data_IF_214873037313
#
_entry.id   IF_214873037313
#
_cell.length_a   1.000
_cell.length_b   1.000
_cell.length_c   1.000
_cell.angle_alpha   90.00
_cell.angle_beta   90.00
_cell.angle_gamma   90.00
#
_symmetry.space_group_name_H-M   'P 1'
#
loop_
_entity.id
_entity.type
_entity.pdbx_description
1 polymer ?
#
# COMPACT_ATOMS: atom_id res chain seq x y z
N UNK A 1 -18.02 -4.66 20.62
CA UNK A 1 -18.11 -4.28 18.80
C UNK A 1 -17.77 -5.47 18.03
N UNK A 2 -18.36 -5.20 16.90
CA UNK A 2 -18.34 -6.06 15.66
C UNK A 2 -17.21 -4.75 14.73
N UNK A 3 -15.61 -4.67 15.25
CA UNK A 3 -15.56 -4.04 14.29
C UNK A 3 -14.74 -4.64 12.97
N UNK A 4 -14.99 -4.23 11.77
CA UNK A 4 -14.59 -4.85 10.14
C UNK A 4 -13.63 -3.60 9.70
N UNK A 5 -12.37 -4.62 8.94
CA UNK A 5 -11.27 -4.10 8.34
C UNK A 5 -11.51 -4.84 6.91
N UNK A 6 -11.64 -3.74 6.22
CA UNK A 6 -12.01 -4.27 3.97
C UNK A 6 -10.88 -3.62 3.52
N UNK A 7 -10.06 -4.71 2.83
CA UNK A 7 -9.34 -4.11 1.86
C UNK A 7 -9.37 -5.23 0.54
N UNK A 8 -8.76 -4.26 -0.82
CA UNK A 8 -8.30 -5.03 -1.65
C UNK A 8 -6.91 -5.64 -2.21
N UNK A 9 -6.05 -6.03 -0.93
CA UNK A 9 -4.99 -6.41 -0.57
C UNK A 9 -5.12 -8.23 -0.64
N UNK A 10 -4.22 -8.97 -1.23
CA UNK A 10 -4.01 -10.19 -0.41
C UNK A 10 -3.38 -10.69 0.38
N UNK A 11 -3.42 -11.66 1.37
CA UNK A 11 -3.08 -12.21 2.31
C UNK A 11 -2.33 -13.37 1.79
N UNK A 12 -1.57 -14.08 2.42
CA UNK A 12 -1.53 -15.59 2.06
C UNK A 12 -1.76 -16.38 3.49
N UNK A 13 -2.02 -17.81 3.22
CA UNK A 13 -2.41 -18.69 4.01
C UNK A 13 -1.46 -19.97 3.74
N UNK A 14 -0.85 -20.10 4.93
CA UNK A 14 -0.48 -21.83 5.18
C UNK A 14 -0.42 -22.49 6.37
N UNK A 15 -1.30 -23.87 6.23
CA UNK A 15 -0.82 -24.38 7.75
C UNK A 15 -1.78 -23.73 8.76
N UNK A 16 -2.82 -23.11 8.61
CA UNK A 16 -3.48 -22.38 9.46
C UNK A 16 -3.45 -20.90 10.40
N UNK A 17 -2.43 -20.43 9.68
CA UNK A 17 -1.57 -19.17 9.68
C UNK A 17 -1.45 -18.02 8.49
N UNK A 18 -1.47 -17.31 8.65
CA UNK A 18 -1.58 -15.84 8.00
C UNK A 18 -0.93 -14.97 7.94
N UNK A 19 -0.10 -14.73 7.02
CA UNK A 19 1.18 -14.30 6.69
C UNK A 19 0.96 -12.93 5.40
N UNK A 20 1.33 -11.80 5.79
CA UNK A 20 1.25 -10.40 5.03
C UNK A 20 2.99 -9.89 4.60
N UNK A 21 2.96 -9.43 3.43
CA UNK A 21 3.99 -8.90 3.09
C UNK A 21 5.15 -7.77 3.55
N UNK A 22 4.20 -6.82 4.55
CA UNK A 22 4.97 -5.75 5.11
C UNK A 22 5.24 -6.08 6.91
N UNK A 23 4.24 -5.67 7.15
CA UNK A 23 4.57 -6.00 8.68
C UNK A 23 3.70 -7.10 9.40
N UNK A 24 4.44 -7.44 10.92
CA UNK A 24 3.52 -8.63 11.81
C UNK A 24 2.94 -8.23 12.25
N UNK A 25 2.41 -6.68 12.43
CA UNK A 25 1.65 -5.51 13.35
C UNK A 25 0.41 -4.86 11.91
N UNK A 26 0.81 -5.40 11.23
CA UNK A 26 0.22 -4.60 9.93
C UNK A 26 -1.46 -4.30 10.32
N UNK A 27 -2.27 -5.66 10.54
CA UNK A 27 -3.40 -5.54 11.43
C UNK A 27 -3.37 -5.32 13.52
N UNK A 28 -2.82 -5.79 14.27
CA UNK A 28 -3.13 -5.88 15.62
C UNK A 28 -2.91 -4.56 15.66
N UNK A 29 -2.25 -3.22 14.47
CA UNK A 29 -2.33 -1.79 14.92
C UNK A 29 -3.53 -1.46 15.51
N UNK A 30 -4.92 -1.94 14.42
CA UNK A 30 -6.09 -1.59 14.43
C UNK A 30 -6.61 -1.84 15.92
N UNK A 31 -6.12 -3.05 16.05
CA UNK A 31 -6.95 -3.41 17.38
C UNK A 31 -6.28 -2.34 19.09
N UNK A 32 -5.26 -1.60 18.75
CA UNK A 32 -4.76 -0.95 19.81
C UNK A 32 -5.77 0.02 20.30
N UNK A 33 -6.41 0.95 19.69
CA UNK A 33 -7.98 1.67 19.87
C UNK A 33 -9.17 1.00 20.18
N UNK A 34 -9.08 -0.32 20.23
CA UNK A 34 -10.36 -1.31 20.89
C UNK A 34 -10.13 -1.74 22.14
N UNK A 35 -11.39 -2.75 22.74
CA UNK A 35 -11.76 -2.85 24.57
C UNK A 35 -10.85 -4.27 24.05
N UNK A 36 -10.04 -4.67 25.21
CA UNK A 36 -9.56 -5.79 25.31
C UNK A 36 -10.21 -7.39 24.69
N UNK A 37 -11.46 -7.34 24.91
CA UNK A 37 -12.77 -8.28 24.53
C UNK A 37 -13.19 -7.46 22.88
N UNK A 38 -12.92 -7.27 22.34
CA UNK A 38 -13.43 -6.85 20.76
C UNK A 38 -12.31 -7.29 19.96
N UNK A 39 -13.02 -7.70 18.96
CA UNK A 39 -12.22 -8.44 17.37
C UNK A 39 -12.89 -7.68 16.32
N UNK A 40 -11.62 -8.05 15.90
CA UNK A 40 -11.26 -7.32 13.96
C UNK A 40 -11.79 -8.36 13.21
N UNK A 41 -13.03 -8.29 12.46
CA UNK A 41 -12.77 -9.11 11.27
C UNK A 41 -12.03 -8.74 10.15
N UNK A 42 -11.48 -8.76 9.43
CA UNK A 42 -10.70 -8.66 8.13
C UNK A 42 -11.35 -9.48 7.07
N UNK A 43 -12.05 -8.43 6.11
CA UNK A 43 -12.85 -8.63 4.90
C UNK A 43 -11.11 -8.23 3.53
N UNK A 44 -10.32 -9.26 2.98
CA UNK A 44 -9.52 -9.66 2.32
C UNK A 44 -9.33 -10.50 1.15
N UNK A 45 -8.57 -10.71 -0.26
CA UNK A 45 -8.27 -11.81 -0.69
C UNK A 45 -7.36 -12.63 0.21
N UNK A 46 -7.85 -14.03 0.09
CA UNK A 46 -6.48 -14.76 0.77
C UNK A 46 -6.22 -15.87 -0.56
N UNK A 47 -4.69 -16.43 -0.03
CA UNK A 47 -4.05 -16.82 -1.06
C UNK A 47 -3.60 -18.01 -0.43
N UNK A 48 -4.60 -19.24 -0.59
CA UNK A 48 -3.85 -20.47 0.36
C UNK A 48 -2.55 -21.38 -0.59
N UNK A 49 -1.58 -21.06 0.10
CA UNK A 49 -0.06 -21.65 -0.27
C UNK A 49 -0.24 -22.96 0.09
N UNK A 50 0.59 -23.91 -0.43
CA UNK A 50 0.99 -25.21 -0.50
C UNK A 50 2.13 -25.65 -0.24
N UNK A 51 3.19 -25.03 0.11
CA UNK A 51 4.44 -25.04 1.14
C UNK A 51 5.21 -24.06 2.07
N UNK A 52 5.98 -24.24 2.88
CA UNK A 52 6.31 -23.12 3.53
C UNK A 52 7.35 -22.19 3.07
N UNK A 53 8.20 -22.48 1.87
CA UNK A 53 9.06 -22.01 1.26
C UNK A 53 7.82 -20.59 0.95
N UNK A 54 6.76 -21.02 0.08
CA UNK A 54 5.90 -19.63 -0.48
C UNK A 54 6.34 -18.55 0.44
N UNK A 55 5.81 -18.75 1.96
CA UNK A 55 5.41 -17.93 2.92
C UNK A 55 6.64 -17.42 3.38
N UNK A 56 7.66 -18.30 3.28
CA UNK A 56 9.18 -18.06 4.30
C UNK A 56 9.75 -16.60 4.06
N UNK A 57 9.59 -15.53 3.28
CA UNK A 57 9.64 -14.11 3.23
C UNK A 57 8.89 -13.43 3.39
N UNK A 58 7.52 -13.52 4.55
CA UNK A 58 6.46 -13.01 4.96
C UNK A 58 6.22 -12.94 6.11
N UNK A 59 5.59 -11.93 7.00
CA UNK A 59 5.45 -12.03 8.25
C UNK A 59 4.16 -12.55 8.52
N UNK A 60 4.37 -13.78 9.86
CA UNK A 60 2.90 -14.09 10.43
C UNK A 60 2.32 -12.50 11.20
N UNK A 61 1.03 -12.60 10.51
CA UNK A 61 0.24 -11.67 11.25
C UNK A 61 -1.46 -12.30 11.22
N UNK A 62 -0.93 -13.53 12.14
CA UNK A 62 -2.06 -14.22 13.09
C UNK A 62 -2.13 -13.66 14.53
N UNK A 63 -3.04 -13.60 14.77
CA UNK A 63 -3.44 -12.75 16.21
C UNK A 63 -4.86 -13.76 16.76
N UNK A 64 -5.16 -14.14 17.43
CA UNK A 64 -6.24 -14.80 18.19
C UNK A 64 -7.73 -13.62 18.09
N UNK A 65 -7.26 -12.26 18.24
CA UNK A 65 -8.34 -11.27 18.43
C UNK A 65 -8.96 -10.78 16.57
N UNK A 66 -8.14 -11.56 15.99
CA UNK A 66 -8.22 -11.37 14.15
C UNK A 66 -8.91 -12.12 13.43
N UNK A 67 -9.98 -11.85 13.12
CA UNK A 67 -10.85 -13.08 11.83
C UNK A 67 -10.42 -12.70 10.18
N UNK A 68 -9.66 -13.86 9.74
CA UNK A 68 -9.49 -13.38 8.50
C UNK A 68 -10.83 -13.88 7.33
N UNK A 69 -11.34 -12.78 6.38
CA UNK A 69 -12.50 -13.40 5.59
C UNK A 69 -12.37 -13.46 3.93
N UNK A 70 -12.46 -14.23 3.31
CA UNK A 70 -12.64 -14.33 1.93
C UNK A 70 -13.28 -13.21 1.50
N UNK A 71 -12.46 -12.30 0.49
CA UNK A 71 -13.36 -11.24 -0.53
C UNK A 71 -13.28 -11.88 -1.90
N UNK A 72 -14.47 -12.55 -2.66
CA UNK A 72 -14.45 -12.28 -3.96
C UNK A 72 -13.44 -11.59 -4.74
N UNK A 73 -12.36 -12.34 -5.64
CA UNK A 73 -11.57 -11.46 -6.69
C UNK A 73 -12.10 -10.44 -7.28
N UNK A 74 -11.56 -9.05 -6.48
CA UNK A 74 -11.96 -7.81 -6.84
C UNK A 74 -11.83 -7.53 -8.42
N UNK A 75 -10.35 -8.47 -8.68
CA UNK A 75 -9.69 -7.48 -10.04
C UNK A 75 -10.57 -8.48 -10.99
N UNK A 76 -11.75 -8.79 -11.23
CA UNK A 76 -12.00 -9.77 -11.72
C UNK A 76 -13.65 -9.08 -11.80
N UNK A 77 -14.21 -7.96 -12.58
CA UNK A 77 -15.37 -7.67 -12.91
C UNK A 77 -16.52 -8.51 -12.67
N UNK A 78 -17.17 -9.40 -13.13
CA UNK A 78 -18.17 -10.48 -12.82
C UNK A 78 -17.83 -10.97 -11.39
N UNK A 79 -17.35 -10.24 -10.62
CA UNK A 79 -17.11 -10.75 -8.87
C UNK A 79 -18.05 -9.53 -8.58
N UNK A 80 -17.77 -8.40 -8.90
CA UNK A 80 -18.27 -6.86 -8.42
C UNK A 80 -19.90 -7.06 -7.92
N UNK A 81 -21.04 -7.88 -8.40
CA UNK A 81 -22.31 -8.33 -7.82
C UNK A 81 -22.04 -9.09 -6.75
N UNK A 82 -21.17 -9.87 -6.66
CA UNK A 82 -21.23 -10.76 -5.37
C UNK A 82 -20.44 -9.71 -4.20
N UNK A 83 -19.54 -9.14 -4.65
CA UNK A 83 -18.73 -8.50 -3.38
C UNK A 83 -19.92 -7.03 -3.04
N UNK A 84 -20.25 -6.44 -3.58
CA UNK A 84 -21.62 -6.11 -3.37
C UNK A 84 -22.68 -6.69 -2.14
N UNK A 85 -23.05 -7.98 -2.71
CA UNK A 85 -23.59 -8.43 -1.79
C UNK A 85 -22.90 -9.16 -0.67
N UNK A 86 -21.56 -9.50 -0.65
CA UNK A 86 -21.13 -9.70 0.69
C UNK A 86 -21.07 -8.50 1.71
N UNK A 87 -20.52 -7.41 1.03
CA UNK A 87 -20.32 -5.79 1.42
C UNK A 87 -22.06 -5.59 2.05
N UNK A 88 -22.98 -6.16 1.60
CA UNK A 88 -24.85 -5.75 2.27
C UNK A 88 -24.62 -6.73 3.09
N UNK A 89 -24.53 -8.31 3.39
CA UNK A 89 -24.11 -8.60 4.11
C UNK A 89 -23.74 -8.77 5.79
N UNK A 90 -22.39 -8.29 5.61
CA UNK A 90 -21.24 -8.32 6.46
C UNK A 90 -21.44 -6.98 7.19
N UNK A 91 -21.38 -5.97 6.70
CA UNK A 91 -22.12 -4.40 7.61
C UNK A 91 -23.82 -4.34 7.37
N UNK A 92 -24.56 -5.66 8.05
CA UNK A 92 -25.75 -5.50 8.72
C UNK A 92 -25.82 -5.02 10.15
N UNK A 93 -24.42 -5.67 11.20
CA UNK A 93 -24.69 -5.42 12.35
C UNK A 93 -23.02 -5.11 12.97
N UNK A 94 -22.42 -4.19 11.76
CA UNK A 94 -21.02 -3.59 11.94
C UNK A 94 -21.26 -2.22 13.16
N UNK A 95 -20.16 -2.28 13.88
CA UNK A 95 -20.65 -1.37 14.79
C UNK A 95 -19.84 -0.19 14.26
N UNK A 96 -18.41 -0.45 13.97
CA UNK A 96 -17.38 -0.03 12.84
C UNK A 96 -16.50 -0.36 11.66
N UNK A 97 -15.72 0.39 10.91
CA UNK A 97 -15.53 -0.33 9.76
C UNK A 97 -13.93 0.70 9.78
N UNK A 98 -13.07 -0.03 8.89
CA UNK A 98 -11.87 0.37 8.61
C UNK A 98 -12.01 0.62 6.83
N UNK A 99 -12.20 1.41 5.97
CA UNK A 99 -12.00 0.81 4.97
C UNK A 99 -11.20 1.60 4.22
N UNK A 100 -10.27 0.52 3.58
CA UNK A 100 -9.12 0.79 3.22
C UNK A 100 -9.25 0.64 1.29
N UNK A 101 -8.68 2.05 1.07
CA UNK A 101 -8.94 2.39 -0.38
C UNK A 101 -9.36 0.83 -1.85
N UNK A 102 -10.66 1.31 -2.49
CA UNK A 102 -10.05 0.00 -2.98
C UNK A 102 -11.63 -0.07 -3.73
N UNK A 103 -12.13 -1.51 -4.33
CA UNK A 103 -13.24 -1.58 -4.74
C UNK A 103 -14.09 -1.81 -3.56
N UNK A 104 -13.93 -3.15 -3.04
CA UNK A 104 -14.61 -3.67 -2.09
C UNK A 104 -15.01 -2.12 -0.70
N UNK A 105 -14.01 -1.97 -0.32
CA UNK A 105 -14.27 -0.46 0.24
C UNK A 105 -14.97 0.43 -0.31
N UNK A 106 -14.89 0.80 -1.53
CA UNK A 106 -16.03 1.74 -1.83
C UNK A 106 -17.56 1.28 -1.82
N UNK A 107 -18.03 -0.16 -2.42
CA UNK A 107 -19.44 -0.45 -1.98
C UNK A 107 -19.13 -0.44 -0.18
N UNK A 108 -18.40 -0.86 0.42
CA UNK A 108 -19.08 -0.73 2.05
C UNK A 108 -19.41 0.34 2.40
N UNK A 109 -18.66 1.38 1.98
CA UNK A 109 -18.55 2.92 2.20
C UNK A 109 -20.24 3.45 1.60
N UNK A 110 -20.65 2.77 0.41
CA UNK A 110 -21.92 3.23 0.05
C UNK A 110 -23.07 2.71 1.01
N UNK A 111 -22.18 1.73 1.48
CA UNK A 111 -23.50 0.85 2.26
C UNK A 111 -23.63 1.57 3.97
N UNK A 112 -22.32 1.85 4.17
CA UNK A 112 -22.01 2.32 5.73
C UNK A 112 -23.04 4.02 5.76
N UNK A 113 -22.47 4.71 4.53
CA UNK A 113 -23.44 5.68 4.49
C UNK A 113 -24.79 5.71 4.40
N UNK A 114 -25.52 4.96 3.79
CA UNK A 114 -26.91 4.94 3.87
C UNK A 114 -27.54 3.86 5.08
N UNK A 115 -26.76 3.27 6.16
CA UNK A 115 -26.73 2.70 7.09
C UNK A 115 -26.60 3.46 8.76
N UNK A 116 -26.03 4.48 8.14
CA UNK A 116 -25.33 5.33 9.39
C UNK A 116 -24.17 4.63 10.09
N UNK A 117 -23.43 3.71 9.50
CA UNK A 117 -22.26 3.05 10.18
C UNK A 117 -21.44 4.10 10.46
N UNK A 118 -20.61 4.37 10.87
CA UNK A 118 -19.29 5.09 11.39
C UNK A 118 -18.01 4.61 10.86
N UNK A 119 -17.20 5.02 9.70
CA UNK A 119 -16.05 4.44 9.53
C UNK A 119 -14.82 5.26 9.57
N UNK A 120 -13.94 4.75 9.04
CA UNK A 120 -12.67 5.28 8.71
C UNK A 120 -11.73 4.71 7.39
N UNK A 121 -11.61 6.40 6.60
CA UNK A 121 -11.04 5.77 5.86
C UNK A 121 -9.84 5.88 5.88
N UNK A 122 -9.18 4.31 5.35
CA UNK A 122 -7.34 4.07 5.25
C UNK A 122 -6.89 4.69 3.86
N UNK A 123 -6.34 5.77 3.80
CA UNK A 123 -5.68 6.32 2.17
C UNK A 123 -4.33 6.26 2.38
N UNK A 124 -3.85 4.98 1.38
CA UNK A 124 -2.25 4.89 1.59
C UNK A 124 -1.76 5.26 -0.04
N UNK A 125 -2.52 5.25 -0.88
CA UNK A 125 -2.03 5.71 -1.92
C UNK A 125 -3.25 6.86 -2.92
N UNK A 126 -2.25 7.39 -4.13
CA UNK A 126 -3.36 7.66 -5.01
C UNK A 126 -3.80 7.07 -5.94
N UNK A 127 -5.01 6.58 -5.75
CA UNK A 127 -6.04 5.47 -6.61
C UNK A 127 -5.54 5.71 -8.16
N UNK A 128 -6.13 6.96 -8.45
CA UNK A 128 -6.51 7.82 -9.46
C UNK A 128 -4.95 7.75 -10.13
N UNK A 129 -3.83 8.42 -9.88
CA UNK A 129 -2.46 8.08 -10.63
C UNK A 129 -1.72 6.37 -10.84
N UNK A 130 -2.19 5.48 -9.72
CA UNK A 130 -1.78 4.34 -9.62
C UNK A 130 -2.75 3.78 -10.83
N UNK A 131 -3.71 3.71 -10.94
CA UNK A 131 -4.95 3.11 -12.12
C UNK A 131 -4.23 3.63 -13.61
N UNK A 132 -4.43 4.69 -13.37
CA UNK A 132 -4.26 5.52 -15.05
C UNK A 132 -2.94 4.80 -15.47
N UNK A 133 -2.09 5.21 -14.66
CA UNK A 133 -0.37 4.70 -15.03
C UNK A 133 -0.36 3.29 -15.74
N UNK A 134 -1.57 2.22 -15.59
CA UNK A 134 -1.24 0.75 -15.97
C UNK A 134 -1.19 0.30 -17.21
N UNK A 135 -0.95 -0.74 -17.68
CA UNK A 135 0.07 -0.89 -19.11
C UNK A 135 -1.75 -1.40 -19.60
N UNK A 136 -2.81 -1.42 -19.36
CA UNK A 136 -3.73 -2.06 -19.52
C UNK A 136 -4.70 -1.35 -19.61
N UNK A 137 -5.59 -1.27 -21.13
CA UNK A 137 -6.42 -0.32 -21.49
C UNK A 137 -7.42 0.04 -20.69
N UNK A 138 -8.74 -0.84 -20.40
CA UNK A 138 -9.48 -1.32 -19.65
C UNK A 138 -9.47 -0.91 -18.04
N UNK A 139 -8.20 -1.44 -17.46
CA UNK A 139 -7.71 -0.64 -15.73
C UNK A 139 -7.78 0.54 -15.83
N UNK A 140 -6.66 1.71 -17.19
CA UNK A 140 -7.18 2.88 -16.56
C UNK A 140 -8.29 3.30 -17.25
N UNK A 141 -9.30 3.26 -17.64
CA UNK A 141 -10.50 3.41 -18.12
C UNK A 141 -11.41 3.40 -16.67
N UNK A 142 -11.02 2.27 -15.66
CA UNK A 142 -11.21 1.69 -14.56
C UNK A 142 -10.85 3.31 -13.46
N UNK A 143 -10.11 3.85 -13.82
CA UNK A 143 -9.46 4.87 -12.94
C UNK A 143 -10.50 6.00 -12.64
N UNK A 144 -10.93 6.38 -13.59
CA UNK A 144 -11.84 7.39 -13.52
C UNK A 144 -13.19 6.97 -12.31
N UNK A 145 -14.27 6.06 -12.43
CA UNK A 145 -15.16 5.64 -11.41
C UNK A 145 -14.66 5.04 -10.29
N UNK A 146 -13.07 4.65 -10.30
CA UNK A 146 -12.42 4.37 -8.89
C UNK A 146 -12.03 5.34 -8.31
N UNK A 147 -11.54 6.42 -8.67
CA UNK A 147 -11.40 7.91 -8.49
C UNK A 147 -12.85 8.35 -7.75
N UNK A 148 -13.55 8.64 -8.50
CA UNK A 148 -14.77 9.21 -7.84
C UNK A 148 -15.64 8.49 -6.66
N UNK A 149 -15.61 6.85 -6.50
CA UNK A 149 -16.38 6.39 -5.38
C UNK A 149 -15.16 6.79 -4.06
N UNK A 150 -13.69 6.12 -4.33
CA UNK A 150 -12.63 7.13 -3.50
C UNK A 150 -13.21 8.35 -2.85
N UNK A 151 -12.79 9.46 -3.66
CA UNK A 151 -13.17 10.69 -3.56
C UNK A 151 -14.42 10.59 -2.25
N UNK A 152 -15.66 10.03 -3.06
CA UNK A 152 -16.59 10.14 -2.23
C UNK A 152 -16.42 8.99 -0.48
N UNK A 153 -15.97 8.27 -0.85
CA UNK A 153 -15.83 7.67 0.63
C UNK A 153 -14.59 8.37 1.40
N UNK A 154 -13.65 9.03 1.34
CA UNK A 154 -12.97 9.52 2.07
C UNK A 154 -13.62 11.15 2.41
N UNK A 155 -13.99 11.74 1.56
CA UNK A 155 -14.96 13.20 2.09
C UNK A 155 -15.80 12.73 2.76
N UNK A 156 -16.79 11.82 2.90
CA UNK A 156 -17.56 11.64 3.81
C UNK A 156 -17.64 10.62 4.99
N UNK A 157 -16.16 10.20 5.38
CA UNK A 157 -15.52 9.68 6.40
C UNK A 157 -15.89 10.45 7.59
N UNK A 158 -16.42 9.62 8.96
CA UNK A 158 -16.20 10.49 10.36
C UNK A 158 -14.60 10.19 10.54
N UNK A 159 -14.09 9.72 9.81
CA UNK A 159 -12.28 9.47 10.04
C UNK A 159 -11.63 9.67 9.20
N UNK A 160 -10.72 10.16 8.76
CA UNK A 160 -9.56 9.77 7.71
C UNK A 160 -8.11 9.81 8.39
N UNK A 161 -7.73 8.68 7.87
CA UNK A 161 -5.62 8.39 7.96
C UNK A 161 -5.25 8.00 6.86
N UNK A 162 -4.41 8.71 6.65
CA UNK A 162 -3.19 9.11 5.31
C UNK A 162 -1.74 8.80 5.72
N UNK A 163 -0.94 8.30 4.73
CA UNK A 163 -0.17 7.76 4.81
C UNK A 163 1.17 9.18 4.30
N UNK A 164 0.40 10.42 4.42
CA UNK A 164 0.80 11.47 3.63
C UNK A 164 0.68 12.53 4.64
N UNK A 165 1.47 13.92 5.05
CA UNK A 165 0.83 14.69 5.87
C UNK A 165 0.04 15.69 4.89
N UNK A 166 0.28 15.94 3.40
CA UNK A 166 -0.27 17.06 3.13
C UNK A 166 -0.73 15.98 1.70
N UNK A 167 -0.32 16.16 0.96
CA UNK A 167 -0.17 15.35 -0.45
C UNK A 167 -1.89 14.86 -0.84
N UNK A 168 -1.80 13.39 0.09
CA UNK A 168 -3.08 12.73 0.06
C UNK A 168 -4.52 13.71 0.81
N UNK A 169 -4.41 14.10 1.52
CA UNK A 169 -5.01 15.19 2.43
C UNK A 169 -5.58 16.18 1.21
N UNK A 170 -4.36 16.70 0.64
CA UNK A 170 -4.88 17.86 -0.81
C UNK A 170 -6.14 17.05 -1.99
N UNK A 171 -5.46 16.08 -2.17
CA UNK A 171 -6.43 15.25 -3.35
C UNK A 171 -7.55 14.70 -2.73
N UNK A 172 -7.32 14.11 -1.86
CA UNK A 172 -9.09 13.22 -1.30
C UNK A 172 -9.09 14.21 0.02
N UNK A 173 -9.53 14.96 0.48
CA UNK A 173 -10.01 15.92 1.27
C UNK A 173 -11.02 15.19 2.17
N UNK A 174 -11.27 15.30 3.51
CA UNK A 174 -12.39 14.52 4.59
C UNK A 174 -12.62 15.73 5.03
N UNK A 175 -14.23 15.28 5.14
CA UNK A 175 -14.99 16.50 6.05
C UNK A 175 -15.15 16.24 7.34
N UNK A 176 -14.73 14.74 7.68
CA UNK A 176 -14.21 14.39 9.18
C UNK A 176 -13.09 14.80 9.62
N UNK A 177 -12.51 14.36 11.29
CA UNK A 177 -11.35 14.15 11.38
C UNK A 177 -10.43 13.57 10.92
N UNK A 178 -9.17 13.78 10.10
CA UNK A 178 -7.82 13.42 9.81
C UNK A 178 -6.73 13.23 10.03
N UNK A 179 -5.79 12.47 9.94
CA UNK A 179 -4.67 12.49 10.46
C UNK A 179 -3.21 11.58 9.57
N UNK A 180 -2.66 12.91 9.55
CA UNK A 180 -1.37 11.97 8.54
C UNK A 180 -0.18 10.98 9.46
N UNK A 181 -0.64 9.83 9.01
CA UNK A 181 0.48 8.70 9.92
C UNK A 181 0.90 7.42 9.21
N UNK A 182 2.28 7.21 9.13
CA UNK A 182 3.01 6.57 8.29
C UNK A 182 2.59 5.08 8.58
N UNK A 183 2.66 4.55 7.45
CA UNK A 183 2.48 2.98 7.39
C UNK A 183 3.76 2.33 7.60
N UNK A 184 4.89 2.79 7.89
CA UNK A 184 6.28 2.17 7.92
C UNK A 184 6.37 2.12 9.18
N UNK A 185 6.91 1.27 9.70
CA UNK A 185 7.44 0.66 10.98
C UNK A 185 8.56 0.64 11.20
N UNK A 186 8.84 1.32 11.91
CA UNK A 186 10.80 1.24 12.64
C UNK A 186 10.63 -0.17 13.57
N UNK A 187 10.85 -0.55 13.47
CA UNK A 187 11.26 -1.53 14.59
C UNK A 187 12.36 -1.30 15.47
N UNK A 188 13.31 -0.65 15.10
CA UNK A 188 14.99 0.12 15.59
C UNK A 188 15.01 0.81 14.95
N UNK A 189 15.64 2.14 15.84
CA UNK A 189 15.70 3.17 15.64
C UNK A 189 17.56 3.33 16.19
N UNK A 190 18.46 2.72 15.35
CA UNK A 190 19.85 3.20 15.83
C UNK A 190 20.07 4.47 15.91
N UNK A 191 20.16 5.10 16.92
CA UNK A 191 20.72 6.86 17.05
C UNK A 191 22.25 7.04 16.54
N UNK A 192 22.74 6.42 16.35
CA UNK A 192 24.47 6.20 15.66
C UNK A 192 24.15 6.14 14.02
N UNK A 193 22.52 5.99 13.32
CA UNK A 193 23.09 5.93 12.33
C UNK A 193 23.22 6.78 11.64
N UNK A 194 22.70 8.22 11.88
CA UNK A 194 22.30 9.54 11.21
C UNK A 194 23.96 9.69 11.43
N UNK A 195 24.87 9.83 12.44
CA UNK A 195 26.21 10.17 13.08
C UNK A 195 27.34 9.27 11.92
N UNK A 196 27.34 8.18 11.83
CA UNK A 196 27.47 7.49 10.82
C UNK A 196 27.75 8.14 9.52
N UNK A 197 26.08 8.29 9.27
CA UNK A 197 26.08 8.80 7.58
C UNK A 197 26.83 10.09 7.28
N UNK A 198 26.69 11.02 8.53
CA UNK A 198 27.05 12.22 8.56
C UNK A 198 28.53 12.18 8.44
N UNK A 199 29.32 11.52 9.17
CA UNK A 199 30.84 11.33 8.61
C UNK A 199 31.49 10.79 7.48
N UNK A 200 30.46 9.70 7.38
CA UNK A 200 30.74 9.11 5.50
C UNK A 200 30.97 9.94 4.72
N UNK A 201 29.56 11.10 4.71
CA UNK A 201 29.38 12.29 3.90
C UNK A 201 30.66 12.96 3.71
N UNK A 202 31.23 13.39 5.05
CA UNK A 202 32.41 14.56 5.35
C UNK A 202 33.59 13.50 4.80
N UNK A 203 33.65 12.71 4.68
CA UNK A 203 35.22 11.81 4.91
C UNK A 203 34.69 11.63 2.91
N UNK A 204 33.89 11.12 2.10
CA UNK A 204 33.83 10.69 0.97
C UNK A 204 34.18 11.90 0.53
N UNK A 205 35.66 12.57 -0.20
CA UNK A 205 36.26 13.07 -0.99
C UNK A 205 35.62 11.82 -2.68
N UNK A 206 35.08 12.45 -3.33
CA UNK A 206 35.20 11.71 -4.71
C UNK A 206 33.68 11.78 -5.50
N UNK A 207 33.70 10.24 -5.48
CA UNK A 207 32.32 9.62 -6.37
C UNK A 207 30.85 9.72 -5.49
N UNK A 208 29.93 10.24 -5.98
CA UNK A 208 28.68 10.45 -5.17
C UNK A 208 28.04 9.14 -5.58
N UNK A 209 27.94 9.11 -4.57
CA UNK A 209 26.44 7.09 -4.65
C UNK A 209 24.98 7.56 -4.63
N UNK A 210 24.72 8.01 -5.33
CA UNK A 210 23.07 7.65 -5.92
C UNK A 210 22.17 6.48 -4.89
N UNK A 211 21.23 6.65 -4.62
CA UNK A 211 20.66 5.21 -4.42
C UNK A 211 18.94 5.30 -4.77
N UNK A 212 17.97 4.43 -4.72
CA UNK A 212 16.81 4.43 -5.61
C UNK A 212 16.62 2.76 -4.76
N UNK A 213 15.66 2.64 -4.23
CA UNK A 213 14.72 1.48 -3.11
C UNK A 213 13.27 1.68 -3.87
N UNK A 214 12.78 0.52 -4.51
CA UNK A 214 11.37 0.08 -4.44
C UNK A 214 11.58 -0.85 -6.07
N UNK A 215 10.37 -1.21 -5.76
CA UNK A 215 10.02 -2.29 -7.30
C UNK A 215 10.04 -1.29 -8.77
N UNK A 216 10.51 -2.70 -9.80
CA UNK A 216 10.84 -2.08 -10.68
C UNK A 216 9.66 -2.49 -12.14
N UNK A 217 8.82 -2.68 -11.00
CA UNK A 217 7.83 -3.17 -12.07
C UNK A 217 6.81 -2.25 -12.95
N UNK A 218 6.80 -0.82 -12.52
CA UNK A 218 6.22 -0.10 -12.83
C UNK A 218 7.36 1.44 -12.91
N UNK A 219 6.73 2.26 -13.98
CA UNK A 219 7.23 3.88 -13.97
C UNK A 219 7.26 4.67 -12.48
N UNK A 220 6.58 4.04 -11.65
CA UNK A 220 5.72 4.84 -10.55
C UNK A 220 6.57 5.50 -9.71
N UNK A 221 8.10 4.48 -9.89
CA UNK A 221 9.20 4.43 -8.87
C UNK A 221 10.30 5.47 -9.21
N UNK A 222 10.15 6.15 -10.39
CA UNK A 222 10.88 7.34 -10.94
C UNK A 222 12.02 6.64 -11.29
N UNK A 223 12.92 5.68 -11.43
CA UNK A 223 14.44 5.04 -11.44
C UNK A 223 14.51 5.30 -13.21
N UNK A 224 13.77 5.66 -14.45
CA UNK A 224 13.61 5.65 -15.73
C UNK A 224 14.37 7.93 -15.76
N UNK A 225 13.42 8.27 -14.80
CA UNK A 225 13.98 9.90 -14.76
C UNK A 225 15.06 9.58 -14.17
N UNK A 226 15.48 9.01 -13.06
CA UNK A 226 17.00 9.35 -12.61
C UNK A 226 17.55 8.85 -14.11
N UNK A 227 17.30 7.76 -14.43
CA UNK A 227 18.70 7.46 -15.61
C UNK A 227 18.63 8.82 -16.67
N UNK A 228 17.72 9.05 -16.86
CA UNK A 228 17.56 10.17 -18.00
C UNK A 228 18.18 11.48 -17.87
N UNK A 229 18.16 11.89 -16.03
CA UNK A 229 18.84 12.84 -15.75
C UNK A 229 20.46 12.78 -15.27
N UNK A 230 20.50 11.41 -15.18
CA UNK A 230 22.19 10.83 -14.86
C UNK A 230 22.57 10.95 -16.58
N UNK A 231 21.83 10.15 -17.78
CA UNK A 231 22.31 10.66 -19.03
C UNK A 231 22.99 11.75 -19.04
N UNK A 232 21.92 12.79 -18.69
CA UNK A 232 21.94 14.74 -19.26
C UNK A 232 23.23 15.21 -18.75
N UNK A 233 23.69 14.61 -16.83
CA UNK A 233 24.87 14.65 -16.23
C UNK A 233 26.16 14.52 -16.96
N UNK A 234 25.78 13.48 -17.36
CA UNK A 234 27.21 12.87 -18.35
C UNK A 234 27.63 13.02 -19.45
N UNK A 235 26.69 14.07 -20.22
CA UNK A 235 26.37 14.39 -21.36
C UNK A 235 27.86 16.32 -21.02
N UNK A 236 26.93 16.39 -19.84
CA UNK A 236 27.57 17.92 -19.73
C UNK A 236 29.03 17.36 -18.67
N UNK A 237 29.40 16.74 -18.67
CA UNK A 237 30.80 16.07 -18.22
C UNK A 237 31.12 15.24 -16.43
N UNK A 238 29.79 15.87 -15.90
CA UNK A 238 29.38 15.44 -14.35
C UNK A 238 29.64 13.75 -14.47
N UNK A 239 30.99 13.63 -14.51
CA UNK A 239 31.01 11.44 -13.96
C UNK A 239 31.59 10.65 -13.01
N UNK A 240 31.21 11.91 -12.20
CA UNK A 240 31.94 11.27 -10.73
C UNK A 240 30.77 10.79 -10.21
N UNK A 241 29.76 10.13 -10.47
CA UNK A 241 29.22 9.10 -9.57
C UNK A 241 28.59 7.73 -9.84
N UNK A 242 27.88 7.14 -8.60
CA UNK A 242 27.48 6.14 -8.90
C UNK A 242 26.16 5.95 -8.96
N UNK A 243 25.05 5.20 -9.59
CA UNK A 243 23.95 4.79 -9.59
C UNK A 243 23.46 3.07 -9.04
N UNK A 244 22.99 2.99 -7.87
CA UNK A 244 22.68 2.25 -7.01
C UNK A 244 21.27 1.94 -7.40
N UNK A 245 20.52 0.94 -7.93
CA UNK A 245 18.91 0.52 -7.70
C UNK A 245 18.78 -0.77 -6.72
N UNK A 246 18.31 -0.58 -5.70
CA UNK A 246 17.87 -2.16 -5.04
C UNK A 246 16.06 -2.03 -5.46
N UNK A 247 15.96 -3.40 -5.65
CA UNK A 247 14.89 -3.77 -5.78
C UNK A 247 14.47 -5.15 -7.22
N UNK A 248 13.32 -4.97 -7.05
CA UNK A 248 12.88 -6.64 -8.09
C UNK A 248 11.89 -6.21 -9.10
N UNK A 249 11.55 -6.56 -10.05
CA UNK A 249 10.55 -6.49 -10.76
C UNK A 249 10.71 -7.24 -12.29
N UNK A 250 9.68 -7.20 -13.02
CA UNK A 250 9.43 -7.71 -14.50
C UNK A 250 10.46 -7.23 -15.30
N UNK A 251 10.60 -5.93 -15.37
CA UNK A 251 11.30 -5.08 -16.41
C UNK A 251 13.09 -4.84 -15.78
N UNK A 252 13.46 -5.20 -14.66
CA UNK A 252 14.63 -5.47 -14.13
C UNK A 252 15.75 -5.77 -15.51
N UNK A 253 15.65 -6.30 -16.76
CA UNK A 253 16.09 -6.82 -17.46
C UNK A 253 16.01 -5.36 -18.32
N UNK A 254 15.33 -5.13 -18.87
CA UNK A 254 15.02 -3.65 -19.34
C UNK A 254 16.06 -2.25 -18.71
N UNK A 255 16.18 -2.73 -17.52
CA UNK A 255 16.85 -1.75 -16.80
C UNK A 255 18.30 -1.77 -16.64
N UNK A 256 18.67 -3.50 -16.64
CA UNK A 256 20.06 -3.67 -16.36
C UNK A 256 20.71 -3.68 -18.14
N UNK A 257 19.98 -3.56 -18.79
CA UNK A 257 20.83 -3.59 -20.17
C UNK A 257 21.33 -1.84 -20.65
N UNK A 258 20.14 -1.37 -20.25
CA UNK A 258 20.83 0.23 -20.11
C UNK A 258 21.54 0.64 -18.44
N UNK A 259 22.01 0.12 -17.96
CA UNK A 259 22.74 0.16 -16.56
C UNK A 259 24.02 -0.40 -16.31
N UNK A 260 24.69 -1.25 -17.47
CA UNK A 260 25.82 -1.42 -17.47
C UNK A 260 27.09 -0.03 -16.86
N UNK A 261 26.94 0.27 -15.76
CA UNK A 261 27.74 1.58 -14.64
C UNK A 261 29.15 0.90 -14.83
N UNK A 262 29.78 1.54 -15.73
CA UNK A 262 30.47 0.54 -16.22
C UNK A 262 31.70 1.03 -17.64
N UNK A 263 30.56 1.20 -18.47
CA UNK A 263 31.02 1.24 -20.03
C UNK A 263 29.82 2.30 -20.47
N UNK A 264 29.47 3.25 -19.60
CA UNK A 264 28.56 4.26 -20.35
C UNK A 264 29.31 5.60 -19.60
#
# INVERSE_FOLDING_TARGET
>A
MDVIYIQDQEIDHYNGQFYHSKSEHFFSRFLAGLNENDTLTVYTGIINRNCAQEVAKYKDVTNPRITYKQVPEFRNPKNLLAINRLMKRVLKDADFCYLRSGIAASFASTICLKKHIPYMAVVNEDIFRNTIAHSRLLVRLSAYPLSYYTHRMVREANYACYVTQDYLQSNYPCKGKSLGCSDIEFLDINELSLTKRLNKIQKQAGTIVLGTVGSVDTELKGQDTIIKALAKLKAEGFTNYIFQMVGTGNVTHRTQSSCRVGDC
#
